data_IF_830016803748
#
_entry.id   IF_830016803748
#
_cell.length_a   1.000
_cell.length_b   1.000
_cell.length_c   1.000
_cell.angle_alpha   90.00
_cell.angle_beta   90.00
_cell.angle_gamma   90.00
#
_symmetry.space_group_name_H-M   'P 1'
#
loop_
_entity.id
_entity.type
_entity.pdbx_description
1 polymer ?
#
# COMPACT_ATOMS: atom_id res chain seq x y z
N UNK A 1 -19.75 -20.17 -6.40
CA UNK A 1 -19.76 -19.06 -7.02
C UNK A 1 -18.17 -18.44 -6.38
N UNK A 2 -17.67 -18.59 -7.88
CA UNK A 2 -16.40 -17.74 -7.27
C UNK A 2 -16.28 -16.26 -7.30
N UNK A 3 -15.78 -15.67 -5.78
CA UNK A 3 -15.20 -14.02 -5.76
C UNK A 3 -14.92 -13.66 -7.11
N UNK A 4 -15.49 -12.52 -7.25
CA UNK A 4 -14.77 -11.96 -8.80
C UNK A 4 -13.22 -10.96 -8.12
N UNK A 5 -12.29 -11.10 -8.95
CA UNK A 5 -10.98 -10.89 -8.92
C UNK A 5 -11.20 -8.97 -8.77
N UNK A 6 -10.62 -8.33 -7.81
CA UNK A 6 -10.32 -7.38 -8.00
C UNK A 6 -9.07 -6.87 -7.89
N UNK A 7 -8.86 -5.39 -8.39
CA UNK A 7 -7.63 -4.72 -8.40
C UNK A 7 -7.69 -3.43 -7.19
N UNK A 8 -6.37 -4.01 -5.65
CA UNK A 8 -6.82 -3.11 -4.92
C UNK A 8 -5.67 -2.63 -4.97
N UNK A 9 -5.69 -0.79 -4.18
CA UNK A 9 -4.36 -0.03 -4.48
C UNK A 9 -4.28 0.86 -3.17
N UNK A 10 -2.98 -0.02 -2.56
CA UNK A 10 -2.99 0.72 -1.02
C UNK A 10 -1.51 2.11 -1.58
N UNK A 11 -1.84 2.54 -0.11
CA UNK A 11 -0.97 3.78 0.06
C UNK A 11 -0.47 2.79 0.83
N UNK A 12 0.86 3.49 1.50
CA UNK A 12 1.97 3.03 2.13
C UNK A 12 2.27 3.76 3.71
N UNK A 13 2.90 4.78 3.77
CA UNK A 13 3.12 5.96 4.90
C UNK A 13 2.20 5.59 5.96
N UNK A 14 1.76 5.66 7.24
CA UNK A 14 0.07 5.44 7.90
C UNK A 14 -0.65 4.58 7.63
N UNK A 15 -0.94 4.05 6.26
CA UNK A 15 -1.55 2.76 6.17
C UNK A 15 -1.13 1.42 5.86
N UNK A 16 0.06 0.86 5.61
CA UNK A 16 0.69 -0.28 6.11
C UNK A 16 1.71 -0.55 7.09
N UNK A 17 2.00 0.63 7.11
CA UNK A 17 3.20 1.00 8.11
C UNK A 17 3.45 2.30 9.14
N UNK A 18 4.02 2.56 9.72
CA UNK A 18 3.65 3.85 10.42
C UNK A 18 4.49 5.08 9.79
N UNK A 19 3.53 5.93 10.15
CA UNK A 19 4.14 7.75 9.40
C UNK A 19 5.22 7.93 9.81
N UNK A 20 6.75 8.52 9.11
CA UNK A 20 7.91 8.69 9.69
C UNK A 20 8.23 10.34 9.09
N UNK A 21 7.03 10.81 8.19
CA UNK A 21 7.53 12.04 7.95
C UNK A 21 8.96 12.24 6.95
N UNK A 22 8.93 11.39 6.17
CA UNK A 22 10.05 11.23 5.40
C UNK A 22 11.80 10.45 5.68
N UNK A 23 11.57 9.95 7.16
CA UNK A 23 12.33 9.23 7.70
C UNK A 23 12.21 7.36 7.58
N UNK A 24 11.85 7.32 6.16
CA UNK A 24 11.35 5.72 5.26
C UNK A 24 12.04 4.47 6.39
N UNK A 25 13.02 5.01 6.16
CA UNK A 25 14.33 3.35 6.57
C UNK A 25 13.74 3.05 8.21
N UNK A 26 13.28 3.70 9.14
CA UNK A 26 12.57 3.52 9.92
C UNK A 26 10.88 3.51 10.24
N UNK A 27 11.00 3.62 9.28
CA UNK A 27 9.43 2.92 9.37
C UNK A 27 8.90 1.34 9.70
N UNK A 28 8.09 1.32 10.83
CA UNK A 28 7.41 -0.61 11.02
C UNK A 28 7.03 -0.89 10.53
N UNK A 29 6.31 -2.10 9.68
CA UNK A 29 5.24 -2.35 9.07
C UNK A 29 4.43 -2.82 10.08
N UNK A 30 2.48 -2.82 9.87
CA UNK A 30 1.62 -3.03 10.44
C UNK A 30 1.22 -4.52 10.72
N UNK A 31 1.70 -5.77 11.21
CA UNK A 31 1.48 -7.04 10.88
C UNK A 31 -0.23 -7.43 9.89
N UNK A 32 -0.92 -6.62 10.85
CA UNK A 32 -2.27 -6.88 10.63
C UNK A 32 -2.39 -6.53 9.52
N UNK A 33 -1.76 -5.48 9.00
CA UNK A 33 -2.17 -4.98 7.47
C UNK A 33 -1.14 -5.60 6.07
N UNK A 34 -0.39 -6.52 6.60
CA UNK A 34 0.09 -7.44 6.10
C UNK A 34 -0.27 -8.78 5.89
N UNK A 35 -0.84 -8.87 6.89
CA UNK A 35 -1.86 -10.21 7.03
C UNK A 35 -3.05 -10.31 5.50
N UNK A 36 -3.52 -9.15 6.30
CA UNK A 36 -4.89 -8.65 5.43
C UNK A 36 -4.61 -8.43 3.78
N UNK A 37 -3.32 -8.03 3.31
CA UNK A 37 -3.06 -7.89 1.73
C UNK A 37 -2.46 -9.43 1.48
N UNK A 38 -1.73 -9.36 1.98
CA UNK A 38 -1.54 -11.06 1.92
C UNK A 38 -2.09 -12.42 1.47
N UNK A 39 -3.37 -12.09 2.26
CA UNK A 39 -4.21 -13.17 2.15
C UNK A 39 -5.15 -12.59 0.95
N UNK A 40 -5.71 -11.34 0.50
CA UNK A 40 -6.06 -10.56 -0.58
C UNK A 40 -5.22 -11.32 -1.87
N UNK A 41 -3.93 -11.38 -1.59
CA UNK A 41 -2.80 -11.75 -2.56
C UNK A 41 -3.05 -13.05 -2.81
N UNK A 42 -3.16 -13.81 -2.26
CA UNK A 42 -3.60 -15.07 -1.96
C UNK A 42 -4.99 -16.02 -2.45
N UNK A 43 -5.74 -14.82 -2.50
CA UNK A 43 -7.04 -15.89 -2.80
C UNK A 43 -6.90 -14.52 -4.29
N UNK A 44 -6.06 -14.62 -4.94
CA UNK A 44 -6.58 -14.03 -6.25
C UNK A 44 -6.69 -12.62 -6.84
N UNK A 45 -6.78 -12.06 -5.92
CA UNK A 45 -6.78 -10.53 -6.06
C UNK A 45 -5.21 -9.60 -6.56
N UNK A 46 -5.59 -8.69 -7.15
CA UNK A 46 -3.97 -7.83 -8.03
C UNK A 46 -4.15 -6.52 -6.59
N UNK A 47 -2.96 -6.85 -6.28
CA UNK A 47 -2.10 -5.92 -5.36
C UNK A 47 -1.21 -4.47 -5.48
N UNK A 48 -1.33 -3.45 -5.54
CA UNK A 48 -1.14 -2.14 -5.86
C UNK A 48 -0.39 -1.33 -5.00
N UNK A 49 0.47 -1.35 -4.51
CA UNK A 49 1.46 0.06 -4.02
C UNK A 49 0.98 1.54 -4.88
N UNK A 50 0.91 2.65 -4.21
CA UNK A 50 0.47 3.59 -4.75
C UNK A 50 1.30 4.62 -3.67
N UNK A 51 2.57 5.46 -3.87
CA UNK A 51 2.57 5.89 -2.77
C UNK A 51 3.14 7.51 -3.39
N UNK A 52 3.51 8.67 -2.44
CA UNK A 52 4.25 10.22 -2.63
C UNK A 52 5.54 10.06 -2.12
N UNK A 53 6.19 9.40 -1.60
CA UNK A 53 7.01 8.68 -0.85
C UNK A 53 8.47 9.54 -2.00
N UNK A 54 9.23 10.09 -0.96
CA UNK A 54 10.71 10.71 -1.93
C UNK A 54 9.88 11.75 -3.41
N UNK A 55 8.84 12.31 -3.10
CA UNK A 55 7.66 13.09 -3.92
C UNK A 55 8.42 14.53 -3.54
N UNK A 56 8.19 14.83 -2.38
CA UNK A 56 8.90 16.55 -1.72
C UNK A 56 10.18 16.46 -1.56
N UNK A 57 11.06 15.86 -1.40
CA UNK A 57 12.69 15.36 -1.01
C UNK A 57 13.30 15.59 -2.39
N UNK A 58 12.82 14.85 -3.46
CA UNK A 58 13.57 15.48 -4.71
C UNK A 58 12.76 16.42 -5.96
N UNK A 59 11.66 17.03 -5.36
CA UNK A 59 11.05 18.04 -6.09
C UNK A 59 10.19 17.55 -7.06
N UNK A 60 9.78 15.99 -6.85
CA UNK A 60 8.81 15.50 -7.98
C UNK A 60 9.94 15.38 -9.05
N UNK A 61 11.13 15.02 -8.88
CA UNK A 61 12.08 14.72 -10.12
C UNK A 61 12.04 12.96 -10.04
N UNK A 62 11.14 12.68 -11.27
CA UNK A 62 10.93 11.13 -11.52
C UNK A 62 12.26 10.15 -12.00
N UNK A 63 13.34 11.17 -12.30
CA UNK A 63 14.54 10.28 -12.71
C UNK A 63 15.34 9.71 -11.36
N UNK A 64 15.33 10.98 -10.08
CA UNK A 64 15.84 10.48 -8.76
C UNK A 64 14.78 9.86 -7.93
N UNK A 65 13.58 9.70 -8.27
CA UNK A 65 12.43 9.17 -7.48
C UNK A 65 12.66 7.35 -7.61
N UNK A 66 12.81 7.46 -9.25
CA UNK A 66 13.16 6.13 -10.00
C UNK A 66 14.23 5.38 -9.40
N UNK A 67 15.13 6.31 -9.54
CA UNK A 67 16.50 5.68 -9.27
C UNK A 67 16.43 5.01 -7.74
N UNK A 68 16.25 6.30 -6.67
CA UNK A 68 16.47 6.02 -5.49
C UNK A 68 15.51 5.23 -4.35
N UNK A 69 14.39 5.93 -4.78
CA UNK A 69 12.93 5.90 -4.12
C UNK A 69 12.02 4.49 -4.56
N UNK A 70 12.24 4.12 -5.71
CA UNK A 70 11.55 2.65 -6.32
C UNK A 70 12.23 1.50 -5.48
N UNK A 71 13.07 1.63 -5.16
CA UNK A 71 14.71 0.65 -5.17
C UNK A 71 14.58 0.56 -3.84
N UNK A 72 14.65 1.66 -3.18
CA UNK A 72 14.45 1.76 -1.56
C UNK A 72 12.98 0.87 -1.11
N UNK A 73 12.21 1.60 -1.89
CA UNK A 73 10.59 1.12 -1.48
C UNK A 73 10.06 -0.68 -1.52
N UNK A 74 11.02 -0.75 -2.68
CA UNK A 74 10.58 -2.13 -3.23
C UNK A 74 11.26 -3.22 -2.72
N UNK A 75 12.29 -2.81 -1.89
CA UNK A 75 12.98 -3.20 -1.07
C UNK A 75 12.41 -3.89 0.08
N UNK A 76 11.91 -2.64 0.94
CA UNK A 76 11.55 -2.55 2.17
C UNK A 76 10.49 -3.20 2.19
N UNK A 77 9.47 -3.08 1.05
CA UNK A 77 8.17 -4.16 1.20
C UNK A 77 8.08 -5.68 1.00
N UNK A 78 9.33 -6.14 0.66
CA UNK A 78 10.00 -7.47 0.45
C UNK A 78 10.32 -7.87 1.80
N UNK A 79 10.74 -7.10 1.99
CA UNK A 79 11.52 -7.30 3.52
C UNK A 79 10.56 -7.35 4.42
N UNK A 80 9.79 -6.89 4.61
CA UNK A 80 8.70 -6.70 5.57
C UNK A 80 7.32 -8.08 5.02
N UNK A 81 7.58 -8.33 4.18
CA UNK A 81 6.66 -9.98 3.78
C UNK A 81 5.49 -9.25 2.93
N UNK A 82 5.55 -8.27 2.24
CA UNK A 82 4.16 -7.84 1.67
C UNK A 82 4.49 -8.37 0.04
N UNK A 83 3.25 -9.19 -0.28
CA UNK A 83 2.56 -9.97 -1.47
C UNK A 83 2.16 -8.05 -2.24
N UNK A 84 2.92 -8.24 -3.69
CA UNK A 84 2.19 -7.29 -4.30
C UNK A 84 2.44 -7.85 -5.66
N UNK A 85 1.83 -7.09 -6.52
CA UNK A 85 2.22 -7.10 -8.21
C UNK A 85 3.18 -5.66 -8.74
N UNK A 86 2.88 -4.85 -8.35
CA UNK A 86 3.33 -3.46 -8.63
C UNK A 86 3.00 -2.60 -7.46
N UNK A 87 4.32 -1.97 -7.85
CA UNK A 87 5.13 -0.72 -6.67
C UNK A 87 4.55 0.70 -7.82
N UNK A 88 4.07 1.71 -7.62
CA UNK A 88 3.88 2.75 -8.43
C UNK A 88 4.19 4.26 -7.57
N UNK A 89 5.49 4.73 -7.96
CA UNK A 89 5.58 6.01 -7.09
C UNK A 89 4.29 7.33 -7.90
N UNK A 90 5.14 8.69 -7.51
CA UNK A 90 4.60 9.75 -8.05
C UNK A 90 3.19 10.20 -7.30
N UNK A 91 2.44 9.32 -6.71
CA UNK A 91 1.51 9.17 -6.06
C UNK A 91 1.24 10.89 -5.65
N UNK A 92 0.74 11.36 -6.09
CA UNK A 92 0.84 13.28 -5.92
C UNK A 92 0.53 13.52 -4.12
N UNK A 93 1.35 14.81 -3.75
CA UNK A 93 1.53 15.18 -2.49
C UNK A 93 -0.13 15.76 -2.18
N UNK A 94 -0.97 15.45 -1.22
CA UNK A 94 -2.02 16.30 -0.95
C UNK A 94 -2.58 16.35 0.16
N UNK A 95 -3.66 17.09 0.68
CA UNK A 95 -4.27 16.95 2.25
C UNK A 95 -5.45 16.30 1.98
N UNK A 96 -6.03 15.96 1.14
CA UNK A 96 -7.44 15.24 0.92
C UNK A 96 -7.53 14.92 -0.14
N UNK A 97 -7.74 13.74 -0.73
CA UNK A 97 -7.81 12.83 -1.58
C UNK A 97 -9.90 12.42 -1.67
N UNK A 98 -9.83 12.41 -2.83
CA UNK A 98 -11.83 12.76 -3.33
C UNK A 98 -11.87 11.05 -4.31
N UNK A 99 -12.38 10.20 -3.94
CA UNK A 99 -12.15 9.24 -5.21
C UNK A 99 -13.67 8.11 -4.55
N UNK A 100 -14.48 8.09 -6.13
CA UNK A 100 -15.15 6.99 -5.66
C UNK A 100 -15.19 5.85 -5.67
N UNK A 101 -13.86 5.09 -5.35
CA UNK A 101 -13.67 4.07 -5.28
C UNK A 101 -12.47 3.55 -3.71
N UNK A 102 -12.87 5.09 -3.21
CA UNK A 102 -12.55 5.08 -1.65
C UNK A 102 -12.99 3.76 -0.95
N UNK A 103 -12.27 2.83 -0.03
CA UNK A 103 -12.81 2.50 1.05
C UNK A 103 -11.78 2.99 2.02
N UNK A 104 -13.41 3.54 2.89
CA UNK A 104 -13.06 4.28 3.96
C UNK A 104 -12.00 4.08 5.27
N UNK A 105 -11.19 5.11 5.24
CA UNK A 105 -9.71 4.52 6.25
C UNK A 105 -10.46 4.64 7.90
N UNK A 106 -9.91 3.57 8.42
CA UNK A 106 -10.21 3.61 10.16
C UNK A 106 -8.98 3.21 10.50
N UNK A 107 -8.63 3.55 11.82
CA UNK A 107 -7.97 2.95 12.04
C UNK A 107 -7.41 1.17 11.96
N UNK A 108 -8.41 0.61 12.21
CA UNK A 108 -8.73 -1.05 11.60
C UNK A 108 -8.66 -0.98 10.36
N UNK A 109 -8.59 -0.84 9.53
CA UNK A 109 -9.41 -0.85 8.30
C UNK A 109 -8.67 -2.49 7.69
N UNK A 110 -7.79 -3.33 8.20
CA UNK A 110 -7.68 -4.19 7.28
C UNK A 110 -9.05 -5.41 8.33
N UNK A 111 -9.11 -5.01 9.49
CA UNK A 111 -10.05 -5.81 9.64
C UNK A 111 -11.88 -5.77 8.65
N UNK A 112 -11.93 -4.76 8.58
CA UNK A 112 -13.38 -3.97 7.88
C UNK A 112 -12.72 -4.67 6.45
N UNK A 113 -11.94 -4.76 5.84
CA UNK A 113 -11.55 -5.46 4.16
C UNK A 113 -11.67 -7.07 4.68
N UNK A 114 -11.14 -7.29 5.16
CA UNK A 114 -11.52 -8.86 5.50
C UNK A 114 -12.68 -9.23 5.51
N UNK A 115 -13.61 -8.72 6.25
CA UNK A 115 -14.88 -8.84 6.65
C UNK A 115 -15.88 -8.99 5.25
N UNK A 116 -15.68 -7.69 4.92
CA UNK A 116 -16.23 -7.43 3.53
C UNK A 116 -15.74 -7.95 1.75
N UNK A 117 -14.48 -8.50 1.95
CA UNK A 117 -14.00 -8.96 0.60
C UNK A 117 -13.53 -10.51 0.79
N UNK A 118 -13.54 -10.59 2.47
CA UNK A 118 -12.62 -12.24 2.57
C UNK A 118 -14.30 -13.23 3.50
N UNK A 119 -14.82 -12.38 3.64
CA UNK A 119 -16.27 -13.27 4.02
C UNK A 119 -16.50 -14.48 3.17
N UNK A 120 -16.39 -15.54 2.37
CA UNK A 120 -16.20 -16.49 1.94
C UNK A 120 -15.27 -17.54 2.33
N UNK A 121 -14.46 -17.24 2.47
CA UNK A 121 -13.66 -18.11 2.97
C UNK A 121 -13.65 -18.40 4.47
N UNK A 122 -14.07 -19.68 4.63
CA UNK A 122 -14.54 -20.21 5.94
C UNK A 122 -13.47 -20.64 6.80
#
# INVERSE_FOLDING_TARGET
MKNKRKIFCFDIDGTICTQTKGDYKNAKPYPKARKAINYLYDNGHTIIFFTSRFMNRYNAKKSLIKKYGYTFTKQQLIKWGFKFHALNMYKPFYDVMIDDKSFFYQKKWHSRLKKEFCKHHK
#
